data_IF_408375137288
#
_entry.id   IF_408375137288
#
_cell.length_a   1.000
_cell.length_b   1.000
_cell.length_c   1.000
_cell.angle_alpha   90.00
_cell.angle_beta   90.00
_cell.angle_gamma   90.00
#
_symmetry.space_group_name_H-M   'P 1'
#
loop_
_entity.id
_entity.type
_entity.pdbx_description
1 polymer ?
#
# COMPACT_ATOMS: atom_id res chain seq x y z
N UNK A 1 -50.15 -24.98 -41.19
CA UNK A 1 -50.15 -24.10 -39.86
C UNK A 1 -49.67 -24.45 -38.53
N UNK A 2 -48.85 -24.87 -38.63
CA UNK A 2 -47.87 -25.67 -38.31
C UNK A 2 -46.06 -25.28 -37.84
N UNK A 3 -45.90 -24.06 -38.58
CA UNK A 3 -44.47 -23.66 -39.07
C UNK A 3 -44.05 -22.46 -37.80
N UNK A 4 -44.86 -21.62 -37.11
CA UNK A 4 -44.28 -20.68 -36.35
C UNK A 4 -43.89 -21.35 -34.50
N UNK A 5 -43.94 -22.44 -34.45
CA UNK A 5 -43.82 -22.19 -32.90
C UNK A 5 -42.64 -22.97 -32.57
N UNK A 6 -41.68 -23.12 -33.26
CA UNK A 6 -39.91 -23.70 -33.58
C UNK A 6 -39.35 -22.44 -33.57
N UNK A 7 -39.49 -21.54 -33.88
CA UNK A 7 -38.43 -20.15 -34.30
C UNK A 7 -39.00 -19.32 -32.97
N UNK A 8 -39.23 -20.12 -31.67
CA UNK A 8 -39.24 -18.77 -30.51
C UNK A 8 -38.19 -19.75 -29.21
N UNK A 9 -38.05 -20.96 -29.50
CA UNK A 9 -37.21 -21.37 -28.66
C UNK A 9 -35.91 -21.73 -28.72
N UNK A 10 -35.53 -21.17 -29.63
CA UNK A 10 -34.13 -20.48 -29.94
C UNK A 10 -33.68 -19.52 -29.92
N UNK A 11 -34.58 -18.48 -29.67
CA UNK A 11 -34.18 -17.49 -29.13
C UNK A 11 -34.09 -17.17 -27.75
N UNK A 12 -34.75 -17.70 -26.78
CA UNK A 12 -34.94 -17.95 -25.49
C UNK A 12 -33.39 -18.58 -25.12
N UNK A 13 -32.78 -19.64 -25.65
CA UNK A 13 -31.61 -20.23 -25.83
C UNK A 13 -30.60 -19.16 -25.79
N UNK A 14 -30.16 -18.30 -26.85
CA UNK A 14 -29.37 -17.45 -26.95
C UNK A 14 -29.53 -15.92 -25.79
N UNK A 15 -30.44 -16.01 -25.29
CA UNK A 15 -30.52 -14.64 -24.28
C UNK A 15 -30.26 -15.19 -22.90
N UNK A 16 -30.61 -16.26 -22.56
CA UNK A 16 -30.43 -16.88 -21.55
C UNK A 16 -28.66 -17.08 -21.26
N UNK A 17 -27.92 -16.95 -22.22
CA UNK A 17 -26.04 -17.24 -22.05
C UNK A 17 -25.81 -15.92 -21.69
N UNK A 18 -25.56 -15.06 -22.34
CA UNK A 18 -25.38 -13.77 -22.26
C UNK A 18 -25.62 -13.02 -21.37
N UNK A 19 -26.09 -12.73 -20.10
CA UNK A 19 -26.45 -12.87 -18.92
C UNK A 19 -25.87 -13.36 -17.93
N UNK A 20 -25.17 -14.00 -18.00
CA UNK A 20 -24.69 -14.81 -16.67
C UNK A 20 -23.20 -14.20 -16.91
N UNK A 21 -23.18 -14.16 -17.98
CA UNK A 21 -20.99 -13.42 -18.44
C UNK A 21 -21.37 -12.00 -17.27
N UNK A 22 -22.44 -11.71 -18.10
CA UNK A 22 -23.20 -9.46 -17.60
C UNK A 22 -22.73 -9.59 -16.08
N UNK A 23 -23.08 -10.89 -15.51
CA UNK A 23 -23.17 -10.66 -14.25
C UNK A 23 -22.21 -10.79 -13.29
N UNK A 24 -21.28 -11.76 -13.98
CA UNK A 24 -19.77 -12.11 -13.23
C UNK A 24 -18.84 -10.71 -13.48
N UNK A 25 -19.08 -9.62 -14.36
CA UNK A 25 -18.30 -8.55 -14.16
C UNK A 25 -19.14 -7.11 -13.94
N UNK A 26 -19.89 -7.48 -13.11
CA UNK A 26 -20.94 -6.70 -11.98
C UNK A 26 -19.81 -5.69 -11.26
N UNK A 27 -19.07 -5.08 -11.32
CA UNK A 27 -17.85 -4.61 -10.53
C UNK A 27 -18.64 -4.55 -9.15
N UNK A 28 -18.34 -5.38 -8.33
CA UNK A 28 -18.67 -5.67 -6.96
C UNK A 28 -18.49 -3.70 -6.15
N UNK A 29 -20.07 -3.30 -6.10
CA UNK A 29 -20.32 -2.34 -5.41
C UNK A 29 -19.11 -2.18 -3.89
N UNK A 30 -17.87 -2.38 -4.02
CA UNK A 30 -17.37 -2.48 -2.96
C UNK A 30 -17.27 -0.71 -2.03
N UNK A 31 -18.09 -0.85 -1.40
CA UNK A 31 -18.62 0.60 -0.86
C UNK A 31 -17.27 1.46 -0.55
N UNK A 32 -17.30 2.42 -1.43
CA UNK A 32 -15.97 3.13 -1.54
C UNK A 32 -15.47 4.01 -0.27
N UNK A 33 -16.45 3.68 0.76
CA UNK A 33 -16.09 3.70 2.30
C UNK A 33 -14.91 2.96 2.72
N UNK A 34 -15.11 1.99 2.59
CA UNK A 34 -14.32 0.72 3.52
C UNK A 34 -12.81 0.78 3.36
N UNK A 35 -13.10 1.27 2.28
CA UNK A 35 -11.27 1.26 2.03
C UNK A 35 -10.54 2.15 2.47
N UNK A 36 -10.93 3.11 2.87
CA UNK A 36 -10.46 4.48 3.19
C UNK A 36 -10.16 4.76 5.01
N UNK A 37 -11.49 3.77 5.04
CA UNK A 37 -11.03 3.10 7.06
C UNK A 37 -10.18 2.35 7.44
N UNK A 38 -9.92 1.27 6.38
CA UNK A 38 -8.98 0.19 6.40
C UNK A 38 -7.38 0.74 6.34
N UNK A 39 -6.94 1.20 5.06
CA UNK A 39 -6.09 2.22 5.19
C UNK A 39 -5.09 3.05 5.98
N UNK A 40 -6.56 4.15 6.26
CA UNK A 40 -6.14 4.77 7.69
C UNK A 40 -6.00 4.19 9.04
N UNK A 41 -7.01 3.19 9.31
CA UNK A 41 -6.50 2.27 10.13
C UNK A 41 -5.53 1.81 10.58
N UNK A 42 -5.01 1.09 8.92
CA UNK A 42 -3.54 0.64 9.34
C UNK A 42 -2.45 1.06 9.39
N UNK A 43 -2.52 2.67 8.70
CA UNK A 43 -1.46 3.59 9.20
C UNK A 43 -1.14 3.85 10.71
N UNK A 44 -2.37 3.94 11.03
CA UNK A 44 -2.48 4.55 12.81
C UNK A 44 -1.74 3.41 13.33
N UNK A 45 -2.39 2.05 12.87
CA UNK A 45 -1.22 0.76 13.71
C UNK A 45 -0.13 0.41 13.44
N UNK A 46 0.17 0.98 12.53
CA UNK A 46 1.37 0.94 11.93
C UNK A 46 2.68 2.19 12.42
N UNK A 47 1.98 2.96 12.68
CA UNK A 47 2.62 4.34 13.51
C UNK A 47 2.56 3.79 15.17
N UNK A 48 1.81 3.45 15.71
CA UNK A 48 1.95 3.07 16.68
C UNK A 48 2.84 2.32 17.26
N UNK A 49 2.72 0.51 16.18
CA UNK A 49 3.64 -0.27 16.59
C UNK A 49 4.90 0.36 16.39
N UNK A 50 5.23 1.67 15.46
CA UNK A 50 6.64 1.59 15.26
C UNK A 50 7.39 2.60 16.71
N UNK A 51 6.01 3.43 16.97
CA UNK A 51 6.47 4.24 18.06
C UNK A 51 6.92 3.13 19.30
N UNK A 52 5.78 2.44 19.35
CA UNK A 52 6.34 1.06 20.47
C UNK A 52 7.58 0.54 20.52
N UNK A 53 7.68 0.03 19.10
CA UNK A 53 9.38 -0.97 18.74
C UNK A 53 10.41 0.07 19.39
N UNK A 54 9.97 1.38 18.53
CA UNK A 54 11.45 1.80 18.42
C UNK A 54 11.48 2.66 19.57
N UNK A 55 11.07 2.91 20.46
CA UNK A 55 11.02 3.99 22.05
C UNK A 55 10.96 2.72 23.00
N UNK A 56 10.03 0.96 23.16
CA UNK A 56 10.29 0.75 23.99
C UNK A 56 11.13 -0.62 24.22
N UNK A 57 11.00 -1.01 22.96
CA UNK A 57 12.65 -2.48 22.56
C UNK A 57 13.90 -1.85 21.87
N UNK A 58 13.97 -0.52 21.07
CA UNK A 58 15.32 -0.41 21.12
C UNK A 58 16.14 0.75 21.73
N UNK A 59 16.42 0.58 22.85
CA UNK A 59 16.77 1.59 23.32
C UNK A 59 18.02 2.23 22.78
N UNK A 60 17.62 3.24 21.65
CA UNK A 60 18.95 3.74 21.25
C UNK A 60 19.64 4.93 22.29
N UNK A 61 21.26 5.12 22.32
CA UNK A 61 21.60 6.08 22.94
C UNK A 61 21.26 7.14 22.19
N UNK A 62 21.40 6.84 21.04
CA UNK A 62 21.70 8.08 19.92
C UNK A 62 19.97 8.93 19.54
N UNK A 63 20.47 10.15 19.88
CA UNK A 63 18.69 10.59 19.90
C UNK A 63 18.45 10.98 18.42
N UNK A 64 19.43 11.28 17.59
CA UNK A 64 18.86 11.14 15.79
C UNK A 64 18.57 9.69 15.99
N UNK A 65 18.81 9.06 15.79
CA UNK A 65 17.30 7.55 15.91
C UNK A 65 16.09 7.12 16.08
N UNK A 66 15.99 8.49 18.05
CA UNK A 66 14.88 9.01 17.63
C UNK A 66 14.16 9.72 17.44
N UNK A 67 14.59 10.69 16.88
CA UNK A 67 14.02 11.81 16.25
C UNK A 67 13.57 11.12 14.37
N UNK A 68 13.96 10.47 13.80
CA UNK A 68 14.35 9.97 12.84
C UNK A 68 12.46 8.89 12.91
N UNK A 69 12.89 8.00 13.92
CA UNK A 69 11.56 7.42 14.38
C UNK A 69 10.33 7.83 14.91
N UNK A 70 10.97 9.04 15.53
CA UNK A 70 9.54 9.59 15.52
C UNK A 70 8.96 10.34 14.38
N UNK A 71 9.59 10.91 13.67
CA UNK A 71 9.23 11.99 12.53
C UNK A 71 8.53 10.64 11.56
N UNK A 72 9.11 9.42 11.53
CA UNK A 72 8.60 7.95 10.20
C UNK A 72 6.88 8.27 10.73
N UNK A 73 7.12 8.01 12.28
CA UNK A 73 5.91 7.84 12.64
C UNK A 73 4.63 8.75 13.00
N UNK A 74 5.36 10.00 12.85
CA UNK A 74 4.40 11.28 12.97
C UNK A 74 4.00 11.50 11.26
N UNK A 75 4.82 11.06 10.27
CA UNK A 75 4.05 10.72 9.02
C UNK A 75 3.63 9.84 8.68
N UNK A 76 3.40 8.50 9.14
CA UNK A 76 2.46 7.41 9.21
C UNK A 76 0.90 8.16 9.61
N UNK A 77 1.12 8.76 11.18
CA UNK A 77 -0.25 9.00 11.56
C UNK A 77 -1.20 10.02 11.14
N UNK A 78 0.20 11.21 10.19
CA UNK A 78 -0.59 12.23 9.41
C UNK A 78 -1.30 11.49 8.26
N UNK A 79 -0.83 10.63 7.86
CA UNK A 79 -1.16 9.99 6.32
C UNK A 79 -2.34 9.46 7.01
N UNK A 80 -2.91 8.72 7.79
CA UNK A 80 -3.56 7.72 8.33
C UNK A 80 -4.76 8.86 8.49
N UNK A 81 -4.44 9.39 9.58
CA UNK A 81 -5.63 10.74 9.68
C UNK A 81 -5.92 11.36 8.70
N UNK A 82 -5.06 11.69 8.09
CA UNK A 82 -5.44 12.76 6.61
C UNK A 82 -6.59 11.52 5.42
N UNK A 83 -6.41 10.49 5.41
CA UNK A 83 -7.13 9.41 4.87
C UNK A 83 -8.29 9.13 5.18
N UNK A 84 -8.56 9.29 6.83
CA UNK A 84 -9.66 9.59 7.49
C UNK A 84 -10.43 10.53 6.90
N UNK A 85 -9.70 11.58 7.41
CA UNK A 85 -11.09 13.01 7.24
C UNK A 85 -10.69 13.33 5.61
N UNK A 86 -10.69 12.62 5.29
CA UNK A 86 -10.60 13.20 3.24
C UNK A 86 -11.08 14.53 3.08
N UNK A 87 -10.25 15.01 3.50
CA UNK A 87 -10.32 16.84 3.06
C UNK A 87 -9.65 17.29 1.77
N UNK A 88 -9.30 18.05 1.14
CA UNK A 88 -8.69 17.59 -0.04
C UNK A 88 -7.05 18.04 -0.18
N UNK A 89 -7.36 19.01 1.07
CA UNK A 89 -5.90 19.09 2.19
C UNK A 89 -5.18 17.81 2.58
N UNK A 90 -5.70 17.24 3.56
CA UNK A 90 -5.30 15.38 3.42
C UNK A 90 -4.88 14.87 2.40
N UNK A 91 -5.24 14.90 1.07
CA UNK A 91 -5.05 13.89 0.18
C UNK A 91 -3.83 14.46 -0.10
N UNK A 92 -3.04 16.00 -0.67
CA UNK A 92 -1.76 16.27 -1.13
C UNK A 92 -0.95 15.77 0.41
N UNK A 93 -1.21 15.98 1.82
CA UNK A 93 -0.62 15.46 3.03
C UNK A 93 -0.16 14.27 2.57
N UNK A 94 -1.38 13.02 2.84
CA UNK A 94 -1.15 11.52 2.16
C UNK A 94 -0.21 11.22 1.12
N UNK A 95 0.15 12.11 -0.11
CA UNK A 95 0.68 11.99 -1.03
C UNK A 95 2.46 11.96 -0.56
N UNK A 96 2.33 13.17 -0.52
CA UNK A 96 3.92 13.82 0.45
C UNK A 96 4.14 13.09 1.36
N UNK A 97 3.36 12.67 2.25
CA UNK A 97 4.03 11.47 2.97
C UNK A 97 4.20 10.13 2.72
N UNK A 98 3.19 9.55 1.65
CA UNK A 98 4.04 8.48 0.75
C UNK A 98 5.52 8.37 0.05
N UNK A 99 5.52 10.03 -0.61
CA UNK A 99 6.79 10.01 -1.24
C UNK A 99 7.86 9.81 -0.27
N UNK A 100 7.56 10.28 0.83
CA UNK A 100 8.90 11.01 1.53
C UNK A 100 9.10 9.26 2.52
N UNK A 101 8.38 8.64 2.63
CA UNK A 101 8.27 7.66 3.01
C UNK A 101 9.03 5.87 1.91
N UNK A 102 8.72 6.67 0.71
CA UNK A 102 9.20 5.81 -0.41
C UNK A 102 10.88 5.97 -0.33
N UNK A 103 10.59 7.31 -0.25
CA UNK A 103 12.53 7.76 -0.34
C UNK A 103 13.21 7.31 0.90
N UNK A 104 12.48 7.69 2.27
CA UNK A 104 13.42 6.80 2.89
C UNK A 104 13.61 5.83 2.95
N UNK A 105 12.45 4.99 2.72
CA UNK A 105 12.27 3.30 2.70
C UNK A 105 14.01 2.89 1.47
N UNK A 106 14.21 3.57 -0.02
CA UNK A 106 14.94 3.83 -0.79
C UNK A 106 16.09 3.87 -0.07
N UNK A 107 16.29 4.55 0.72
CA UNK A 107 17.96 5.41 1.21
C UNK A 107 18.11 4.54 2.36
N UNK A 108 17.23 4.02 2.80
CA UNK A 108 17.65 2.75 3.97
C UNK A 108 17.77 1.31 3.12
N UNK A 109 17.34 0.84 2.47
CA UNK A 109 17.86 0.26 1.48
C UNK A 109 19.24 0.17 0.82
N UNK A 110 19.24 1.42 0.30
CA UNK A 110 20.67 2.20 -0.31
C UNK A 110 22.00 2.11 1.28
N UNK A 111 21.31 2.46 2.12
CA UNK A 111 22.57 2.01 3.05
C UNK A 111 22.70 0.81 3.94
N UNK A 112 21.54 -0.03 3.45
CA UNK A 112 21.91 -1.21 3.86
C UNK A 112 22.63 -2.22 2.87
N UNK A 113 22.44 -1.97 1.35
CA UNK A 113 23.40 -2.54 0.45
C UNK A 113 24.61 -2.10 0.95
N UNK A 114 25.06 -0.45 0.76
CA UNK A 114 26.68 -0.19 0.96
C UNK A 114 27.28 -1.14 2.18
N UNK A 115 26.54 -1.30 3.67
CA UNK A 115 26.70 -1.71 4.74
C UNK A 115 27.10 -3.54 4.92
N UNK A 116 26.03 -3.89 3.76
CA UNK A 116 26.32 -5.39 3.56
C UNK A 116 28.01 -5.74 2.73
N UNK A 117 27.69 -4.84 1.46
CA UNK A 117 28.86 -4.38 0.76
C UNK A 117 29.83 -4.71 1.18
N UNK A 118 30.47 -3.57 2.02
CA UNK A 118 31.48 -3.31 3.12
C UNK A 118 31.62 -4.60 3.90
N UNK A 119 30.62 -4.73 4.87
CA UNK A 119 30.95 -5.83 5.57
C UNK A 119 30.90 -7.24 4.89
N UNK A 120 30.56 -7.51 3.53
CA UNK A 120 31.59 -8.66 2.69
C UNK A 120 32.87 -8.43 2.37
N UNK A 121 33.30 -7.02 2.22
CA UNK A 121 35.00 -6.81 1.50
C UNK A 121 36.15 -7.08 2.93
N UNK A 122 35.48 -6.90 4.03
CA UNK A 122 36.40 -6.65 4.81
C UNK A 122 36.32 -8.35 6.03
N UNK A 123 35.74 -8.69 6.17
CA UNK A 123 34.63 -10.07 7.16
C UNK A 123 34.62 -11.24 6.25
N UNK A 124 34.96 -11.30 5.20
CA UNK A 124 34.63 -12.57 4.19
C UNK A 124 33.87 -13.73 4.65
N UNK A 125 34.28 -14.46 5.44
CA UNK A 125 33.72 -15.46 6.09
C UNK A 125 32.28 -15.13 7.46
N UNK A 126 33.08 -14.00 8.20
CA UNK A 126 31.84 -13.24 9.57
C UNK A 126 30.89 -12.67 8.56
N UNK A 127 31.18 -11.99 7.13
CA UNK A 127 30.43 -10.77 6.63
C UNK A 127 29.23 -11.45 5.70
N UNK A 128 29.57 -13.04 5.53
CA UNK A 128 28.12 -13.49 5.29
C UNK A 128 27.18 -13.55 5.53
N UNK A 129 26.99 -13.91 6.71
CA UNK A 129 26.10 -13.43 7.73
C UNK A 129 25.65 -12.27 8.20
N UNK A 130 26.21 -11.02 7.93
CA UNK A 130 25.91 -9.66 7.88
C UNK A 130 25.08 -9.53 6.83
N UNK A 131 25.34 -9.91 5.66
CA UNK A 131 24.28 -9.75 4.25
C UNK A 131 23.37 -10.90 4.06
N UNK A 132 23.23 -11.77 5.01
CA UNK A 132 21.99 -12.76 5.39
C UNK A 132 20.93 -11.68 6.15
N UNK A 133 21.49 -11.15 7.01
CA UNK A 133 20.28 -10.27 8.05
C UNK A 133 20.31 -9.04 7.70
N UNK A 134 20.70 -8.71 6.88
CA UNK A 134 20.24 -7.12 6.17
C UNK A 134 19.36 -7.51 4.62
N UNK A 135 19.39 -8.95 4.23
CA UNK A 135 18.64 -9.06 3.45
C UNK A 135 17.34 -9.29 3.84
N UNK A 136 17.07 -9.80 5.30
CA UNK A 136 15.73 -10.10 5.65
C UNK A 136 15.62 -8.92 6.12
N UNK A 137 16.20 -8.04 6.76
CA UNK A 137 15.72 -6.50 7.37
C UNK A 137 15.11 -5.91 6.19
N UNK A 138 16.16 -5.99 5.08
CA UNK A 138 15.53 -5.43 3.63
C UNK A 138 14.29 -5.63 3.42
N UNK A 139 14.06 -7.32 3.03
CA UNK A 139 12.78 -7.85 2.78
C UNK A 139 11.20 -7.28 3.86
N UNK A 140 11.78 -6.95 4.92
CA UNK A 140 10.87 -6.88 5.98
C UNK A 140 10.72 -4.86 5.85
N UNK A 141 12.11 -4.41 5.90
CA UNK A 141 11.35 -2.89 5.40
C UNK A 141 10.88 -2.88 4.25
N UNK A 142 10.80 -3.72 2.82
CA UNK A 142 10.01 -3.53 1.79
C UNK A 142 8.59 -3.86 2.05
N UNK A 143 8.23 -4.93 2.52
CA UNK A 143 7.15 -5.19 3.09
C UNK A 143 6.22 -4.47 4.39
N UNK A 144 6.61 -4.03 5.09
CA UNK A 144 6.39 -3.58 6.48
C UNK A 144 5.93 -1.99 5.46
N UNK A 145 7.15 -1.43 5.12
CA UNK A 145 7.27 0.44 5.12
C UNK A 145 6.81 0.40 3.43
N UNK A 146 7.38 -0.43 2.37
CA UNK A 146 6.72 -0.21 0.85
C UNK A 146 6.00 -0.45 0.47
N UNK A 147 5.16 -1.32 1.05
CA UNK A 147 4.03 -2.01 0.48
C UNK A 147 2.86 -1.64 0.59
N UNK A 148 2.38 -1.32 1.72
CA UNK A 148 1.26 -0.13 2.87
C UNK A 148 1.21 0.79 2.04
N UNK A 149 2.37 2.07 1.77
CA UNK A 149 2.16 3.34 0.95
C UNK A 149 2.00 2.85 -0.73
N UNK A 150 2.67 2.22 -1.07
CA UNK A 150 2.36 2.13 -2.38
C UNK A 150 0.86 1.03 -3.05
N UNK A 151 0.37 0.56 -2.15
CA UNK A 151 -0.90 -0.05 -2.32
C UNK A 151 -1.95 1.77 -2.03
N UNK A 152 -1.42 1.98 -0.90
CA UNK A 152 -2.41 3.34 -0.94
C UNK A 152 -2.46 4.59 -1.87
N UNK A 153 -1.12 4.64 -2.89
CA UNK A 153 -0.66 5.20 -4.06
C UNK A 153 -2.17 4.52 -4.83
N UNK A 154 -1.70 3.28 -5.31
CA UNK A 154 -2.54 2.88 -6.48
C UNK A 154 -4.14 3.14 -5.99
N UNK A 155 -4.56 2.53 -4.73
CA UNK A 155 -5.61 3.45 -4.83
C UNK A 155 -6.21 4.72 -5.13
N UNK A 156 -5.56 5.69 -4.81
CA UNK A 156 -6.11 7.24 -4.63
C UNK A 156 -5.59 7.43 -6.32
N UNK A 157 -5.12 6.60 -6.65
CA UNK A 157 -4.62 6.89 -8.56
C UNK A 157 -6.37 6.19 -9.12
N UNK A 158 -6.70 4.69 -8.47
CA UNK A 158 -7.57 4.28 -9.16
C UNK A 158 -9.19 5.53 -9.09
N UNK A 159 -9.25 5.71 -7.71
CA UNK A 159 -10.24 7.08 -7.54
C UNK A 159 -10.32 8.00 -8.38
N UNK A 160 -9.27 8.86 -8.82
CA UNK A 160 -8.60 9.61 -9.71
C UNK A 160 -9.46 9.46 -10.64
N UNK A 161 -8.74 8.21 -11.52
CA UNK A 161 -9.20 7.79 -13.13
C UNK A 161 -11.06 8.01 -13.02
N UNK A 162 -11.45 7.10 -11.83
CA UNK A 162 -12.62 7.14 -11.94
C UNK A 162 -13.66 8.12 -12.02
N UNK A 163 -13.20 9.25 -11.25
CA UNK A 163 -14.11 11.14 -11.25
C UNK A 163 -13.51 11.57 -12.49
N UNK A 164 -12.78 11.12 -13.30
CA UNK A 164 -12.52 11.72 -14.32
C UNK A 164 -13.41 11.13 -15.60
N UNK A 165 -13.56 9.82 -15.53
CA UNK A 165 -14.67 9.34 -16.54
C UNK A 165 -16.25 9.64 -16.16
N UNK A 166 -16.30 9.92 -14.70
CA UNK A 166 -17.70 10.34 -14.35
C UNK A 166 -18.48 11.84 -15.22
N UNK A 167 -17.30 12.60 -15.09
CA UNK A 167 -17.24 14.25 -15.32
C UNK A 167 -17.69 14.23 -16.36
N UNK A 168 -17.11 13.51 -17.66
CA UNK A 168 -16.77 13.77 -18.93
C UNK A 168 -18.50 13.70 -20.12
N UNK A 169 -19.56 13.68 -19.15
CA UNK A 169 -20.94 13.71 -20.08
C UNK A 169 -21.86 15.07 -19.30
#
# INVERSE_FOLDING_TARGET
MADVRDHNDERDARDGGDNRVRERERPRHEDPGVGRYVYGLLDLVFAGLYLLVFLGIVPSRSGLYTAIAVLVSGLLAIGGVGMILWTPWGRKLAKIACWVLIAACLLLLFGLVTSAAYLHGIYDGVGQAGVALSAIVAALAIELVGLLPTLQLLYLRRIARGAVFAGGR
#
